data_IF_255126526277
#
_entry.id   IF_255126526277
#
_cell.length_a   1.000
_cell.length_b   1.000
_cell.length_c   1.000
_cell.angle_alpha   90.00
_cell.angle_beta   90.00
_cell.angle_gamma   90.00
#
_symmetry.space_group_name_H-M   'P 1'
#
loop_
_entity.id
_entity.type
_entity.pdbx_description
1 polymer ?
#
# COMPACT_ATOMS: atom_id res chain seq x y z
N UNK A 1 -45.59 -7.62 -20.03
CA UNK A 1 -45.25 -7.73 -20.15
C UNK A 1 -44.54 -8.17 -20.40
N UNK A 2 -44.22 -8.13 -20.04
CA UNK A 2 -43.47 -8.31 -20.07
C UNK A 2 -42.93 -8.46 -19.88
N UNK A 3 -42.79 -7.69 -19.66
CA UNK A 3 -41.53 -7.52 -19.49
C UNK A 3 -41.00 -7.99 -18.87
N UNK A 4 -41.34 -8.63 -18.23
CA UNK A 4 -40.75 -9.48 -17.53
C UNK A 4 -39.72 -9.42 -17.77
N UNK A 5 -39.47 -9.79 -19.29
CA UNK A 5 -38.77 -9.26 -20.09
C UNK A 5 -38.16 -8.60 -18.79
N UNK A 6 -38.34 -7.62 -17.83
CA UNK A 6 -37.64 -7.14 -18.11
C UNK A 6 -36.48 -7.48 -17.19
N UNK A 7 -36.69 -9.01 -17.25
CA UNK A 7 -36.09 -9.75 -16.33
C UNK A 7 -34.56 -9.42 -16.53
N UNK A 8 -34.52 -9.81 -17.36
CA UNK A 8 -33.74 -9.92 -18.01
C UNK A 8 -32.59 -8.94 -17.37
N UNK A 9 -33.00 -7.14 -16.98
CA UNK A 9 -32.84 -6.77 -16.08
C UNK A 9 -31.86 -7.24 -15.56
N UNK A 10 -32.52 -7.99 -14.43
CA UNK A 10 -31.73 -8.32 -13.56
C UNK A 10 -30.22 -8.72 -13.66
N UNK A 11 -29.93 -8.95 -14.61
CA UNK A 11 -28.97 -9.81 -14.95
C UNK A 11 -27.86 -8.68 -14.95
N UNK A 12 -28.20 -7.65 -14.78
CA UNK A 12 -27.70 -6.56 -15.29
C UNK A 12 -26.64 -6.11 -13.97
N UNK A 13 -27.46 -6.58 -13.22
CA UNK A 13 -27.23 -5.81 -11.64
C UNK A 13 -25.83 -6.72 -11.16
N UNK A 14 -25.88 -7.59 -11.71
CA UNK A 14 -24.52 -8.38 -11.32
C UNK A 14 -23.02 -8.14 -11.44
N UNK A 15 -23.33 -7.37 -12.61
CA UNK A 15 -22.19 -7.00 -12.79
C UNK A 15 -21.39 -5.53 -11.66
N UNK A 16 -22.44 -5.30 -10.67
CA UNK A 16 -21.87 -3.87 -10.36
C UNK A 16 -21.44 -4.65 -8.69
N UNK A 17 -21.60 -6.14 -7.90
CA UNK A 17 -21.19 -6.69 -6.98
C UNK A 17 -19.71 -6.67 -6.93
N UNK A 18 -18.94 -6.83 -8.44
CA UNK A 18 -17.92 -7.02 -8.43
C UNK A 18 -16.94 -5.92 -7.83
N UNK A 19 -17.80 -4.65 -7.40
CA UNK A 19 -17.00 -3.28 -7.32
C UNK A 19 -16.90 -3.49 -5.64
N UNK A 20 -17.60 -4.09 -4.95
CA UNK A 20 -17.68 -4.22 -3.45
C UNK A 20 -16.42 -5.12 -3.00
N UNK A 21 -15.12 -4.93 -3.55
CA UNK A 21 -13.73 -5.09 -2.55
C UNK A 21 -13.49 -4.60 -1.76
N UNK A 22 -13.23 -4.98 -0.26
CA UNK A 22 -12.75 -3.98 0.71
C UNK A 22 -11.02 -3.67 0.67
N UNK A 23 -10.84 -2.59 1.36
CA UNK A 23 -9.83 -2.29 1.15
C UNK A 23 -9.07 -3.32 2.21
N UNK A 24 -7.70 -3.75 1.49
CA UNK A 24 -7.27 -4.36 2.67
C UNK A 24 -7.30 -6.18 2.23
N UNK A 25 -8.41 -6.31 1.75
CA UNK A 25 -9.42 -7.86 1.36
C UNK A 25 -8.07 -8.96 1.27
N UNK A 26 -6.97 -8.37 -0.10
CA UNK A 26 -6.16 -8.68 -0.51
C UNK A 26 -4.56 -8.98 -0.03
N UNK A 27 -4.74 -8.37 1.22
CA UNK A 27 -3.76 -8.22 2.25
C UNK A 27 -3.88 -8.22 3.74
N UNK A 28 -4.63 -9.70 3.98
CA UNK A 28 -5.20 -10.07 4.77
C UNK A 28 -4.03 -10.26 6.26
N UNK A 29 -2.89 -10.54 5.89
CA UNK A 29 -1.70 -10.77 6.73
C UNK A 29 -1.00 -9.37 6.81
N UNK A 30 -1.58 -8.43 6.53
CA UNK A 30 -0.50 -7.46 6.59
C UNK A 30 -1.27 -6.40 8.18
N UNK A 31 0.16 -6.63 8.89
CA UNK A 31 -0.15 -6.02 10.43
C UNK A 31 1.25 -5.68 10.53
N UNK A 32 0.70 -4.02 11.54
CA UNK A 32 1.34 -2.92 12.13
C UNK A 32 2.63 -3.67 12.56
N UNK A 33 4.04 -3.34 11.59
CA UNK A 33 5.55 -3.72 12.58
C UNK A 33 6.13 -2.31 12.60
N UNK A 34 6.59 -2.85 13.83
CA UNK A 34 7.78 -1.42 14.48
C UNK A 34 9.28 -1.93 14.63
N UNK A 35 9.59 -2.43 13.18
CA UNK A 35 11.01 -3.16 13.43
C UNK A 35 11.77 -2.01 14.04
N UNK A 36 12.91 -2.55 14.39
CA UNK A 36 14.21 -1.56 14.65
C UNK A 36 15.16 -1.10 13.84
N UNK A 37 14.22 0.01 12.66
CA UNK A 37 14.62 0.54 12.02
C UNK A 37 14.99 1.96 12.59
N UNK A 38 16.28 1.77 12.00
CA UNK A 38 17.09 3.58 12.47
C UNK A 38 15.76 4.52 12.07
N UNK A 39 15.01 5.05 13.09
CA UNK A 39 14.01 6.00 12.70
C UNK A 39 14.56 7.44 12.20
N UNK A 40 15.23 7.48 10.91
CA UNK A 40 15.28 8.96 10.50
C UNK A 40 14.87 9.96 10.28
N UNK A 41 13.41 10.30 11.06
CA UNK A 41 12.06 10.95 11.00
C UNK A 41 11.43 10.86 9.64
N UNK A 42 10.33 11.26 9.72
CA UNK A 42 9.42 10.81 8.44
C UNK A 42 9.69 11.52 7.51
N UNK A 43 9.12 10.58 6.65
CA UNK A 43 8.52 11.00 4.99
C UNK A 43 7.91 11.84 5.09
N UNK A 44 8.26 13.03 4.48
CA UNK A 44 7.29 13.81 4.10
C UNK A 44 6.83 13.55 2.64
N UNK A 45 5.25 13.60 2.32
CA UNK A 45 4.77 12.94 1.12
C UNK A 45 3.69 13.86 1.09
N UNK A 46 3.50 14.51 -0.02
CA UNK A 46 1.66 15.17 -0.72
C UNK A 46 0.95 13.49 -0.83
N UNK A 47 1.27 12.38 -1.40
CA UNK A 47 0.27 11.35 -1.30
C UNK A 47 1.01 10.03 -1.08
N UNK A 48 0.64 8.89 -1.11
CA UNK A 48 1.59 8.00 -0.53
C UNK A 48 1.42 7.32 -2.15
N UNK A 49 2.46 6.97 -2.90
CA UNK A 49 2.46 6.42 -4.20
C UNK A 49 3.83 6.25 -4.29
N UNK A 50 4.29 5.30 -5.07
CA UNK A 50 5.63 4.48 -5.13
C UNK A 50 5.80 2.97 -5.66
N UNK A 51 6.60 2.66 -5.42
CA UNK A 51 7.19 1.37 -6.54
C UNK A 51 8.07 0.55 -5.54
N UNK A 52 7.89 -0.81 -5.34
CA UNK A 52 8.60 -1.36 -4.49
C UNK A 52 9.29 -2.51 -5.60
N UNK A 53 10.69 -2.66 -5.37
CA UNK A 53 11.80 -3.36 -5.93
C UNK A 53 12.60 -3.66 -5.12
N UNK A 54 13.23 -5.14 -5.78
CA UNK A 54 14.61 -5.60 -5.27
C UNK A 54 15.59 -5.46 -5.21
N UNK A 55 16.75 -5.67 -4.37
CA UNK A 55 18.50 -4.85 -4.22
C UNK A 55 18.74 -5.09 -5.71
N UNK A 56 18.81 -5.89 -7.14
CA UNK A 56 19.15 -5.32 -8.16
C UNK A 56 18.19 -4.85 -8.61
N UNK A 57 17.24 -3.87 -8.31
CA UNK A 57 16.42 -3.21 -9.10
C UNK A 57 14.87 -3.99 -9.90
N UNK A 58 14.30 -5.30 -9.52
CA UNK A 58 13.68 -6.26 -9.93
C UNK A 58 12.37 -5.48 -9.67
N UNK A 59 11.51 -4.97 -10.56
CA UNK A 59 9.84 -4.88 -9.93
C UNK A 59 9.49 -5.66 -9.04
N UNK A 60 8.57 -5.39 -7.93
CA UNK A 60 8.13 -6.64 -7.28
C UNK A 60 6.89 -6.45 -7.58
N UNK A 61 5.71 -7.16 -8.31
CA UNK A 61 4.35 -7.29 -8.47
C UNK A 61 3.54 -7.63 -7.31
N UNK A 62 2.74 -7.56 -6.88
CA UNK A 62 1.56 -7.88 -5.71
C UNK A 62 2.26 -7.94 -4.58
N UNK A 63 3.05 -6.82 -4.35
CA UNK A 63 3.22 -6.88 -2.76
C UNK A 63 2.50 -5.90 -1.86
N UNK A 64 2.31 -6.48 -0.73
CA UNK A 64 1.11 -5.90 0.13
C UNK A 64 1.58 -4.69 0.60
N UNK A 65 0.71 -3.30 0.68
CA UNK A 65 1.38 -2.11 0.85
C UNK A 65 0.13 -1.61 1.60
N UNK A 66 0.58 -1.05 2.96
CA UNK A 66 -0.52 -0.69 4.04
C UNK A 66 -0.24 0.66 4.88
N UNK A 67 -0.94 1.72 5.03
CA UNK A 67 -0.76 2.65 5.81
C UNK A 67 -1.76 2.71 7.21
N UNK A 68 -0.86 2.87 8.21
CA UNK A 68 -1.60 2.96 9.67
C UNK A 68 -0.98 3.76 10.36
N UNK A 69 -2.27 3.95 11.28
CA UNK A 69 -2.35 5.56 12.08
C UNK A 69 -1.18 5.16 12.82
N UNK A 70 -0.49 6.43 13.42
CA UNK A 70 0.41 6.77 14.43
C UNK A 70 0.43 7.85 14.79
N UNK A 71 0.14 7.33 16.66
CA UNK A 71 -0.65 6.41 17.09
C UNK A 71 -1.50 5.63 16.95
N UNK A 72 -2.12 4.20 17.74
CA UNK A 72 -3.10 3.59 17.77
C UNK A 72 -2.98 2.97 16.45
N UNK A 73 -2.21 2.23 15.62
CA UNK A 73 -1.75 1.46 14.18
C UNK A 73 -2.97 0.55 13.84
N UNK A 74 -3.81 1.42 13.68
CA UNK A 74 -4.69 1.04 12.86
C UNK A 74 -4.49 1.22 11.65
N UNK A 75 -5.02 0.15 10.42
CA UNK A 75 -4.88 0.04 8.87
C UNK A 75 -5.82 1.13 8.40
N UNK A 76 -5.74 2.19 7.82
CA UNK A 76 -6.44 3.08 6.76
C UNK A 76 -6.71 2.36 5.87
N UNK A 77 -5.64 2.27 5.07
CA UNK A 77 -5.81 1.85 3.32
C UNK A 77 -4.97 1.16 3.10
N UNK A 78 -4.77 0.14 2.56
CA UNK A 78 -3.54 -1.00 1.81
C UNK A 78 -3.96 -1.27 0.36
N UNK A 79 -3.48 -1.75 -0.51
CA UNK A 79 -3.46 -2.44 -2.13
C UNK A 79 -2.26 -3.16 -2.13
N UNK A 80 -2.31 -3.65 -3.40
CA UNK A 80 -0.80 -4.35 -3.66
C UNK A 80 -0.28 -3.56 -5.01
N UNK A 81 0.91 -4.34 -4.57
CA UNK A 81 1.82 -3.42 -6.25
C UNK A 81 0.91 -4.54 -7.64
N UNK A 82 0.97 -3.26 -8.73
CA UNK A 82 0.57 -4.00 -9.69
C UNK A 82 1.84 -4.72 -10.50
N UNK A 83 2.05 -4.83 -12.06
CA UNK A 83 2.79 -5.94 -12.54
C UNK A 83 4.13 -4.88 -12.59
N UNK A 84 4.37 -3.41 -12.77
CA UNK A 84 5.25 -2.80 -12.71
C UNK A 84 5.66 -2.11 -11.53
N UNK A 85 5.27 -3.01 -10.05
CA UNK A 85 5.69 -2.96 -8.88
C UNK A 85 5.34 -1.81 -8.39
N UNK A 86 4.39 -0.90 -9.38
CA UNK A 86 3.60 0.05 -8.92
C UNK A 86 2.88 -0.01 -7.43
N UNK A 87 2.20 1.18 -6.81
CA UNK A 87 1.16 1.25 -5.72
C UNK A 87 0.82 2.80 -5.77
N UNK A 88 -0.36 3.23 -5.53
CA UNK A 88 -0.94 4.07 -4.91
C UNK A 88 -2.14 4.00 -3.89
N UNK A 89 -2.14 4.97 -2.98
CA UNK A 89 -3.26 4.43 -1.94
C UNK A 89 -4.21 6.32 -1.96
N UNK A 90 -4.96 6.37 -1.98
CA UNK A 90 -5.70 7.50 -2.47
C UNK A 90 -6.33 8.04 -0.96
N UNK A 91 -6.82 9.17 -1.38
CA UNK A 91 -7.66 9.86 -0.01
C UNK A 91 -7.21 9.86 1.42
N UNK A 92 -6.12 9.80 2.12
CA UNK A 92 -5.82 9.78 3.52
C UNK A 92 -5.05 10.55 3.32
N UNK A 93 -6.17 11.27 4.80
CA UNK A 93 -6.21 12.30 5.12
C UNK A 93 -4.69 12.69 5.96
N UNK A 94 -4.55 14.50 6.00
CA UNK A 94 -2.85 14.60 6.43
C UNK A 94 -3.05 13.75 7.65
N UNK A 95 -1.60 13.47 8.12
CA UNK A 95 -1.31 13.30 9.51
C UNK A 95 -0.26 12.77 9.34
N UNK A 96 -0.23 11.67 10.53
CA UNK A 96 1.52 10.97 10.44
C UNK A 96 0.98 9.46 10.88
N UNK A 97 1.74 8.65 10.18
CA UNK A 97 1.80 7.60 9.65
C UNK A 97 2.61 6.34 9.62
N UNK A 98 2.35 5.54 9.52
CA UNK A 98 3.23 4.36 9.33
C UNK A 98 2.93 3.21 7.78
N UNK A 99 3.79 3.59 6.87
CA UNK A 99 3.73 2.70 5.59
C UNK A 99 4.43 1.52 6.18
N UNK A 100 3.63 0.05 5.50
CA UNK A 100 4.23 -0.89 5.97
C UNK A 100 4.08 -1.73 4.55
N UNK A 101 5.12 -2.55 4.16
CA UNK A 101 5.48 -3.48 2.49
C UNK A 101 6.06 -4.58 2.86
N UNK A 102 4.98 -5.40 2.72
CA UNK A 102 5.23 -6.98 2.84
C UNK A 102 5.10 -7.85 1.77
N UNK A 103 6.13 -8.43 1.30
CA UNK A 103 6.09 -9.41 0.49
C UNK A 103 6.67 -10.81 0.71
N UNK A 104 5.88 -12.45 0.66
CA UNK A 104 6.94 -13.47 0.61
C UNK A 104 7.85 -13.30 0.47
N UNK A 105 8.98 -14.21 1.45
CA UNK A 105 10.11 -14.19 1.37
C UNK A 105 11.43 -12.97 1.40
N UNK A 106 10.36 -11.76 1.37
CA UNK A 106 11.14 -10.70 1.76
C UNK A 106 11.21 -10.30 3.19
N UNK A 107 12.16 -8.98 3.67
CA UNK A 107 11.85 -8.71 5.29
C UNK A 107 10.75 -7.38 5.24
N UNK A 108 10.06 -7.46 5.89
CA UNK A 108 9.35 -6.20 5.67
C UNK A 108 9.78 -4.89 5.91
N UNK A 109 9.43 -3.83 4.92
CA UNK A 109 9.71 -2.78 4.95
C UNK A 109 8.77 -1.60 5.47
N UNK A 110 9.14 -0.65 6.55
CA UNK A 110 8.37 0.17 7.18
C UNK A 110 8.81 1.71 7.04
N UNK A 111 8.57 2.40 7.06
CA UNK A 111 9.00 3.89 7.46
C UNK A 111 7.50 5.05 7.89
N UNK A 112 7.54 5.74 8.81
CA UNK A 112 6.93 6.80 9.20
C UNK A 112 6.72 8.05 8.17
N UNK A 113 5.83 8.27 7.88
CA UNK A 113 5.27 9.41 7.10
C UNK A 113 4.38 10.49 7.52
N UNK A 114 4.59 11.29 6.88
CA UNK A 114 4.02 13.07 7.04
C UNK A 114 3.40 12.51 5.70
N UNK A 115 1.97 13.13 5.84
CA UNK A 115 0.95 12.96 4.58
C UNK A 115 0.72 14.57 4.65
N UNK A 116 0.84 15.54 3.91
CA UNK A 116 0.76 16.75 3.71
C UNK A 116 0.45 16.78 2.06
N UNK A 117 -1.00 17.24 2.15
CA UNK A 117 -1.47 16.74 0.66
C UNK A 117 -1.14 18.54 0.19
N UNK A 118 -1.22 18.95 0.52
CA UNK A 118 -0.96 20.70 -0.13
C UNK A 118 0.69 20.62 -0.18
N UNK A 119 1.23 19.80 0.15
CA UNK A 119 2.82 20.09 -0.12
C UNK A 119 2.79 19.85 -1.81
N UNK A 120 4.28 20.98 -2.03
CA UNK A 120 4.67 20.53 -3.52
C UNK A 120 5.43 19.07 -3.58
N UNK A 121 6.15 19.08 -2.57
CA UNK A 121 6.84 17.86 -2.82
C UNK A 121 6.36 16.49 -4.12
N UNK A 122 7.17 16.49 -5.13
CA UNK A 122 6.19 15.58 -5.78
C UNK A 122 7.18 14.12 -5.56
N UNK A 123 7.85 13.96 -4.90
CA UNK A 123 8.78 12.81 -4.43
C UNK A 123 7.74 11.89 -4.46
N UNK A 124 8.52 10.36 -4.95
CA UNK A 124 7.86 9.46 -5.00
C UNK A 124 8.49 8.43 -3.53
N UNK A 125 7.73 7.18 -3.10
CA UNK A 125 8.33 6.38 -2.71
C UNK A 125 9.01 5.60 -2.72
N UNK A 126 10.18 5.15 -3.14
CA UNK A 126 10.80 3.67 -3.00
C UNK A 126 10.70 2.57 -1.87
N UNK A 127 10.16 1.55 -2.16
CA UNK A 127 10.13 0.65 -1.24
C UNK A 127 11.32 -0.49 -2.07
N UNK A 128 12.11 -0.74 -0.88
CA UNK A 128 13.87 -1.29 -0.72
C UNK A 128 13.50 -2.69 -0.63
N UNK A 129 13.08 -3.91 -1.28
CA UNK A 129 12.48 -5.26 -0.53
C UNK A 129 13.96 -6.17 -0.72
N UNK A 130 14.37 -6.46 0.73
CA UNK A 130 15.50 -7.61 0.91
C UNK A 130 15.34 -8.98 1.40
N UNK A 131 15.42 -9.92 0.75
CA UNK A 131 15.36 -11.22 1.04
C UNK A 131 15.73 -11.37 2.57
N UNK A 132 14.67 -12.19 2.99
CA UNK A 132 14.59 -12.48 4.88
C UNK A 132 16.13 -13.26 5.03
N UNK A 133 16.87 -12.96 5.90
CA UNK A 133 18.23 -13.40 6.33
C UNK A 133 19.00 -12.56 7.21
N UNK A 134 20.08 -13.06 7.12
CA UNK A 134 21.43 -12.50 7.49
C UNK A 134 21.43 -11.09 7.51
N UNK A 135 21.32 -10.15 8.26
CA UNK A 135 21.62 -8.54 7.96
C UNK A 135 21.36 -7.83 6.80
N UNK A 136 20.20 -8.39 6.20
CA UNK A 136 19.31 -7.92 5.28
C UNK A 136 18.09 -7.12 5.69
N UNK A 137 17.58 -5.43 5.37
CA UNK A 137 16.69 -5.13 5.81
C UNK A 137 16.08 -4.29 4.68
N UNK A 138 14.73 -4.57 4.52
CA UNK A 138 14.51 -3.45 3.67
C UNK A 138 14.04 -2.24 4.32
N UNK A 139 13.70 -1.55 3.02
CA UNK A 139 13.49 -0.02 3.88
C UNK A 139 12.53 0.94 2.96
N UNK A 140 12.54 2.20 3.14
CA UNK A 140 11.57 2.97 2.04
C UNK A 140 12.63 4.63 2.20
N UNK A 141 12.19 4.55 1.20
CA UNK A 141 13.23 6.10 0.81
C UNK A 141 12.45 6.84 -0.20
N UNK A 142 12.40 8.39 -0.36
CA UNK A 142 11.85 9.55 -1.29
C UNK A 142 12.91 9.05 -2.57
N UNK A 143 12.51 9.20 -3.56
CA UNK A 143 12.98 9.60 -4.77
C UNK A 143 12.65 10.55 -5.73
#
# INVERSE_FOLDING_TARGET
MRCGRGLAICGLAFGLLRAAEEPGAACKNLSYENSNQTDYGPLHVAAVRGVAKDAQGVLIPEACVGVFTEPGHKLVASTQTDDDGQFELNDIPDGTYRLIAKYEGFSTANAKLRIEQRSQNKKSLTVQMRPTGLDTHSFIELK
#
